data_IF_449486175251
#
_entry.id   IF_449486175251
#
_cell.length_a   1.000
_cell.length_b   1.000
_cell.length_c   1.000
_cell.angle_alpha   90.00
_cell.angle_beta   90.00
_cell.angle_gamma   90.00
#
_symmetry.space_group_name_H-M   'P 1'
#
loop_
_entity.id
_entity.type
_entity.pdbx_description
1 polymer ?
#
# COMPACT_ATOMS: atom_id res chain seq x y z
N UNK A 1 -17.52 35.65 2.86
CA UNK A 1 -16.63 36.00 3.98
C UNK A 1 -15.04 35.31 3.61
N UNK A 2 -13.66 35.57 3.52
CA UNK A 2 -12.78 34.93 3.50
C UNK A 2 -12.23 34.61 4.92
N UNK A 3 -12.71 33.47 5.44
CA UNK A 3 -12.25 32.70 6.87
C UNK A 3 -10.92 33.51 7.11
N UNK A 4 -11.17 33.84 8.16
CA UNK A 4 -9.85 34.08 9.77
C UNK A 4 -8.70 33.67 9.30
N UNK A 5 -9.05 31.70 8.98
CA UNK A 5 -7.80 31.27 8.95
C UNK A 5 -7.20 31.47 7.91
N UNK A 6 -7.60 31.73 6.63
CA UNK A 6 -6.57 31.98 5.24
C UNK A 6 -5.66 32.98 5.53
N UNK A 7 -6.34 34.09 6.24
CA UNK A 7 -5.79 35.71 6.41
C UNK A 7 -4.20 35.21 7.68
N UNK A 8 -4.61 34.50 8.36
CA UNK A 8 -3.49 33.81 9.26
C UNK A 8 -2.38 32.78 8.33
N UNK A 9 -2.64 32.25 7.65
CA UNK A 9 -1.58 31.48 7.05
C UNK A 9 -1.07 32.63 5.88
N UNK A 10 -2.06 33.68 4.84
CA UNK A 10 -1.20 34.47 4.61
C UNK A 10 -0.09 35.56 4.97
N UNK A 11 -0.82 35.64 6.56
CA UNK A 11 0.54 36.80 7.29
C UNK A 11 1.65 35.99 7.58
N UNK A 12 1.59 34.71 8.25
CA UNK A 12 2.20 34.21 8.67
C UNK A 12 3.80 33.42 7.40
N UNK A 13 3.06 33.60 6.45
CA UNK A 13 3.80 32.99 5.51
C UNK A 13 3.94 34.70 4.27
N UNK A 14 3.97 35.52 4.71
CA UNK A 14 4.56 36.92 4.65
C UNK A 14 5.84 36.89 5.19
N UNK A 15 5.84 36.98 7.39
CA UNK A 15 6.24 37.05 7.97
C UNK A 15 7.74 35.92 8.15
N UNK A 16 7.02 34.76 7.19
CA UNK A 16 8.23 33.84 7.21
C UNK A 16 9.07 33.75 6.06
N UNK A 17 8.58 34.80 5.00
CA UNK A 17 9.49 35.39 3.88
C UNK A 17 10.10 36.74 3.94
N UNK A 18 9.90 37.52 5.25
CA UNK A 18 10.80 38.83 5.69
C UNK A 18 11.87 38.62 6.46
N UNK A 19 11.57 37.41 7.68
CA UNK A 19 12.92 36.37 8.44
C UNK A 19 13.92 35.64 7.30
N UNK A 20 13.54 35.35 6.48
CA UNK A 20 14.13 34.87 5.61
C UNK A 20 15.27 35.98 5.05
N UNK A 21 14.43 37.27 4.97
CA UNK A 21 15.61 38.11 3.89
C UNK A 21 16.19 38.28 4.69
N UNK A 22 15.95 38.72 6.06
CA UNK A 22 16.80 39.53 6.91
C UNK A 22 17.71 38.47 7.18
N UNK A 23 17.92 37.03 7.54
CA UNK A 23 18.94 36.07 7.74
C UNK A 23 19.66 36.15 6.14
N UNK A 24 19.30 36.34 5.44
CA UNK A 24 20.43 36.00 4.00
C UNK A 24 21.25 37.17 4.29
N UNK A 25 20.51 38.65 4.68
CA UNK A 25 21.68 39.99 4.56
C UNK A 25 22.64 39.45 5.54
N UNK A 26 22.52 38.45 6.36
CA UNK A 26 23.37 38.27 7.49
C UNK A 26 24.41 37.62 7.09
N UNK A 27 24.25 36.75 6.25
CA UNK A 27 24.74 35.44 6.06
C UNK A 27 25.44 35.70 4.73
N UNK A 28 24.74 36.27 3.73
CA UNK A 28 25.34 36.66 2.35
C UNK A 28 25.59 37.31 1.58
N UNK A 29 25.29 38.68 2.10
CA UNK A 29 25.77 39.80 2.22
C UNK A 29 24.65 40.46 0.73
N UNK A 30 23.52 40.21 0.45
CA UNK A 30 22.98 40.69 -0.37
C UNK A 30 21.80 41.44 -0.12
N UNK A 31 21.55 42.28 -1.17
CA UNK A 31 20.64 43.41 -0.99
C UNK A 31 18.91 43.03 -1.14
N UNK A 32 18.55 43.57 0.24
CA UNK A 32 17.29 43.10 0.23
C UNK A 32 16.19 42.95 -0.97
N UNK A 33 15.94 43.97 -2.06
CA UNK A 33 15.24 43.81 -3.01
C UNK A 33 15.46 43.00 -3.90
N UNK A 34 16.82 42.49 -4.20
CA UNK A 34 17.33 41.77 -4.63
C UNK A 34 17.11 40.08 -4.23
N UNK A 35 16.98 39.97 -2.70
CA UNK A 35 16.28 38.51 -2.07
C UNK A 35 14.83 38.34 -2.14
N UNK A 36 14.13 39.99 -2.40
CA UNK A 36 12.69 40.08 -2.29
C UNK A 36 12.21 39.23 -3.67
N UNK A 37 12.95 39.98 -4.63
CA UNK A 37 12.86 39.72 -6.47
C UNK A 37 13.42 38.12 -6.65
N UNK A 38 14.15 37.71 -5.92
CA UNK A 38 14.67 36.24 -6.40
C UNK A 38 13.53 35.54 -5.50
N UNK A 39 12.77 35.42 -4.54
CA UNK A 39 11.76 35.21 -3.90
C UNK A 39 10.39 34.67 -4.10
N UNK A 40 10.07 36.53 -4.85
CA UNK A 40 9.19 36.21 -6.60
C UNK A 40 9.28 35.66 -7.23
N UNK A 41 10.57 35.71 -8.06
CA UNK A 41 10.70 34.65 -8.94
C UNK A 41 11.05 33.23 -8.63
N UNK A 42 11.05 33.08 -7.46
CA UNK A 42 10.85 31.93 -7.45
C UNK A 42 10.27 30.90 -6.91
N UNK A 43 9.47 29.96 -8.06
CA UNK A 43 7.75 29.12 -7.78
C UNK A 43 7.96 28.32 -6.56
N UNK A 44 7.22 28.11 -5.26
CA UNK A 44 6.74 27.50 -5.01
C UNK A 44 7.52 25.81 -4.99
N UNK A 45 8.12 25.90 -4.17
CA UNK A 45 8.36 23.95 -4.13
C UNK A 45 6.84 23.28 -4.01
N UNK A 46 6.73 22.06 -5.13
CA UNK A 46 5.39 21.44 -5.16
C UNK A 46 5.95 20.60 -3.62
N UNK A 47 4.62 20.24 -2.60
CA UNK A 47 4.89 19.35 -1.90
C UNK A 47 5.52 17.88 -1.86
N UNK A 48 5.48 17.76 -3.17
CA UNK A 48 6.60 16.72 -3.31
C UNK A 48 8.27 16.78 -3.93
N UNK A 49 8.53 18.07 -4.26
CA UNK A 49 10.02 18.64 -4.26
C UNK A 49 9.92 19.06 -2.76
N UNK A 50 9.26 19.77 -1.84
CA UNK A 50 9.80 20.16 -0.74
C UNK A 50 10.08 18.86 0.03
N UNK A 51 8.95 17.69 -0.05
CA UNK A 51 9.93 16.63 0.58
C UNK A 51 10.95 15.85 0.20
N UNK A 52 11.03 15.67 -1.50
CA UNK A 52 12.43 15.53 -1.77
C UNK A 52 13.42 16.04 -1.47
N UNK A 53 13.23 17.32 -0.95
CA UNK A 53 14.04 18.34 -0.44
C UNK A 53 14.56 17.63 0.79
N UNK A 54 13.42 17.55 2.15
CA UNK A 54 13.88 17.11 3.15
C UNK A 54 14.05 15.85 3.41
N UNK A 55 13.76 14.80 2.56
CA UNK A 55 14.47 14.01 2.59
C UNK A 55 16.16 13.58 2.24
N UNK A 56 16.28 14.41 1.59
CA UNK A 56 17.88 15.03 1.14
C UNK A 56 18.33 15.67 2.26
N UNK A 57 18.16 16.26 3.29
CA UNK A 57 18.32 17.15 4.01
C UNK A 57 19.11 16.14 5.51
N UNK A 58 17.71 15.15 5.46
CA UNK A 58 17.81 14.42 6.61
C UNK A 58 18.69 13.02 6.66
N UNK A 59 18.98 12.67 5.41
CA UNK A 59 20.10 12.08 5.21
C UNK A 59 21.55 12.03 5.97
N UNK A 60 21.34 11.34 7.03
CA UNK A 60 22.64 11.40 8.09
C UNK A 60 23.74 10.44 7.63
N UNK A 61 24.81 10.57 7.75
CA UNK A 61 26.16 10.16 7.58
C UNK A 61 25.81 9.72 8.98
N UNK A 62 25.66 8.51 9.72
CA UNK A 62 25.24 7.76 10.70
C UNK A 62 25.15 8.03 11.85
N UNK A 63 24.24 8.44 11.81
CA UNK A 63 22.88 8.72 12.92
C UNK A 63 22.11 7.55 13.27
N UNK A 64 22.28 7.12 15.03
CA UNK A 64 21.84 5.35 15.00
C UNK A 64 20.31 5.59 15.38
N UNK A 65 19.67 4.65 15.42
CA UNK A 65 18.15 4.16 15.44
C UNK A 65 16.90 5.21 16.67
N UNK A 66 17.84 5.65 17.64
CA UNK A 66 17.19 6.95 18.24
C UNK A 66 17.36 8.23 18.50
N UNK A 67 18.57 8.35 17.28
CA UNK A 67 19.68 9.78 17.13
C UNK A 67 18.84 10.96 15.95
N UNK A 68 17.60 10.50 15.54
CA UNK A 68 16.82 11.04 14.14
C UNK A 68 16.10 12.41 14.76
N UNK A 69 15.90 13.49 14.14
CA UNK A 69 15.10 14.58 14.59
C UNK A 69 13.68 14.13 14.00
N UNK A 70 12.93 14.50 15.32
CA UNK A 70 11.41 14.09 15.48
C UNK A 70 10.48 14.19 14.12
N UNK A 71 11.11 15.79 13.77
CA UNK A 71 10.40 15.60 12.27
C UNK A 71 10.66 14.97 11.22
N UNK A 72 11.97 14.39 11.40
CA UNK A 72 12.60 13.31 10.19
C UNK A 72 11.76 12.10 10.50
N UNK A 73 11.36 11.71 12.05
CA UNK A 73 10.44 10.52 12.26
C UNK A 73 9.29 10.36 11.80
N UNK A 74 8.58 12.06 11.69
CA UNK A 74 7.80 12.19 11.49
C UNK A 74 6.92 11.77 10.15
N UNK A 75 7.94 12.24 9.46
CA UNK A 75 7.99 12.70 7.58
C UNK A 75 7.93 10.75 7.19
N UNK A 76 8.74 10.28 7.81
CA UNK A 76 9.81 9.09 7.77
C UNK A 76 7.83 8.27 8.27
N UNK A 77 7.15 8.25 8.93
CA UNK A 77 5.90 7.83 9.20
C UNK A 77 4.57 8.23 8.13
N UNK A 78 4.96 9.86 8.05
CA UNK A 78 4.22 9.94 6.90
C UNK A 78 3.89 9.10 5.49
N UNK A 79 5.29 9.47 5.12
CA UNK A 79 5.16 8.53 4.47
C UNK A 79 5.04 6.94 4.27
N UNK A 80 5.38 6.02 5.37
CA UNK A 80 5.02 4.61 5.91
C UNK A 80 3.12 4.58 5.88
N UNK A 81 2.49 5.64 6.60
CA UNK A 81 1.06 5.59 6.26
C UNK A 81 0.30 5.88 4.51
N UNK A 82 1.50 6.55 3.78
CA UNK A 82 0.62 6.44 2.39
C UNK A 82 1.44 5.78 1.65
N UNK A 83 2.72 5.15 2.02
CA UNK A 83 3.18 3.86 1.09
C UNK A 83 2.80 2.42 1.59
N UNK A 84 2.00 2.05 2.56
CA UNK A 84 1.72 0.84 3.46
C UNK A 84 2.69 -0.38 3.47
N UNK A 85 3.48 0.25 3.05
CA UNK A 85 5.00 -0.89 3.31
C UNK A 85 6.39 -0.47 3.86
N UNK A 86 7.17 -0.84 5.03
CA UNK A 86 7.89 -0.52 5.21
C UNK A 86 9.41 -0.61 4.74
N UNK A 87 9.48 -1.51 3.51
CA UNK A 87 10.45 -2.02 2.21
C UNK A 87 10.46 -0.89 1.45
N UNK A 88 9.46 -0.02 1.30
CA UNK A 88 8.95 0.43 -0.12
C UNK A 88 9.33 2.53 1.35
N UNK A 89 8.95 2.42 2.35
CA UNK A 89 9.41 3.97 2.59
C UNK A 89 10.97 3.67 3.64
N UNK A 90 11.60 2.83 3.76
CA UNK A 90 13.06 2.63 3.75
C UNK A 90 13.50 2.70 2.63
N UNK A 91 13.47 2.34 1.20
CA UNK A 91 13.95 2.79 -0.04
C UNK A 91 14.45 4.49 -0.41
N UNK A 92 12.75 4.99 0.36
CA UNK A 92 12.34 6.30 -0.16
C UNK A 92 13.45 7.43 1.03
N UNK A 93 13.69 6.50 2.17
CA UNK A 93 14.95 7.41 3.03
C UNK A 93 16.05 6.93 2.91
N UNK A 94 16.53 6.16 2.50
CA UNK A 94 18.16 5.40 1.98
C UNK A 94 18.22 4.43 3.58
N UNK A 95 17.19 3.49 3.87
CA UNK A 95 17.16 2.25 5.36
C UNK A 95 16.81 1.24 5.05
N UNK A 96 17.06 0.72 5.47
CA UNK A 96 16.61 -0.62 5.40
C UNK A 96 15.00 -0.89 6.23
N UNK A 97 14.34 -1.88 5.80
CA UNK A 97 13.25 -2.39 6.52
C UNK A 97 12.98 -2.77 7.79
N UNK A 98 14.30 -3.36 8.30
CA UNK A 98 13.91 -3.38 9.62
C UNK A 98 14.90 -2.28 10.60
N UNK A 99 15.49 -1.10 10.04
CA UNK A 99 15.82 -0.05 10.83
C UNK A 99 14.66 0.65 10.56
N UNK A 100 13.65 1.15 9.82
CA UNK A 100 12.20 1.43 9.62
C UNK A 100 11.41 1.15 10.91
N UNK A 101 11.59 -0.67 10.76
CA UNK A 101 10.73 -0.85 11.83
C UNK A 101 11.26 -0.64 13.24
N UNK A 102 12.63 -0.66 13.91
CA UNK A 102 13.24 -0.01 14.41
C UNK A 102 13.08 1.45 15.37
N UNK A 103 12.89 2.11 13.87
CA UNK A 103 12.76 3.74 14.83
C UNK A 103 11.38 4.46 14.91
N UNK A 104 10.37 3.07 14.18
CA UNK A 104 9.37 3.55 14.76
C UNK A 104 8.83 2.90 15.86
N UNK A 105 9.18 1.71 16.25
CA UNK A 105 8.91 1.01 17.58
C UNK A 105 9.68 1.89 18.71
N UNK A 106 10.96 2.30 18.16
CA UNK A 106 12.01 3.25 18.99
C UNK A 106 10.56 4.88 19.76
N UNK A 107 10.01 4.87 19.08
CA UNK A 107 9.09 6.44 18.92
C UNK A 107 7.71 6.28 19.11
N UNK A 108 7.45 5.20 19.60
CA UNK A 108 5.90 4.67 19.92
C UNK A 108 5.03 4.80 18.73
N UNK A 109 5.35 5.06 17.70
CA UNK A 109 4.83 4.89 16.50
C UNK A 109 4.10 3.27 15.81
N UNK A 110 2.65 3.36 16.16
CA UNK A 110 2.28 1.93 15.52
C UNK A 110 2.16 1.38 14.64
N UNK A 111 2.57 0.41 14.20
CA UNK A 111 2.22 -0.17 12.30
C UNK A 111 1.36 -0.52 12.26
N UNK A 112 0.52 -1.04 11.27
CA UNK A 112 -0.22 -2.01 10.11
C UNK A 112 -0.12 -2.90 10.73
N UNK A 113 -1.07 -3.66 11.53
CA UNK A 113 -1.25 -4.83 11.28
C UNK A 113 -1.12 -5.96 10.68
N UNK A 114 -0.59 -7.20 10.57
CA UNK A 114 -0.43 -7.88 9.55
C UNK A 114 -2.09 -8.47 9.66
N UNK A 115 -2.43 -8.40 8.68
CA UNK A 115 -3.70 -9.20 8.02
C UNK A 115 -3.49 -10.86 7.74
N UNK A 116 -3.52 -11.28 8.73
CA UNK A 116 -3.48 -12.70 9.01
C UNK A 116 -4.56 -13.68 7.80
N UNK A 117 -4.47 -14.11 6.70
CA UNK A 117 -5.27 -14.27 5.96
C UNK A 117 -5.93 -15.80 6.76
N UNK A 118 -7.15 -15.46 6.94
CA UNK A 118 -7.88 -17.27 7.49
C UNK A 118 -7.21 -18.49 6.69
N UNK A 119 -6.82 -19.35 7.29
CA UNK A 119 -6.16 -20.52 7.16
C UNK A 119 -7.36 -21.62 6.77
N UNK A 120 -7.97 -22.41 6.08
CA UNK A 120 -8.32 -23.54 6.04
C UNK A 120 -7.95 -24.81 6.57
N UNK A 121 -8.38 -25.17 7.23
CA UNK A 121 -7.93 -27.12 7.51
C UNK A 121 -8.41 -27.93 6.95
N UNK A 122 -7.92 -28.57 5.98
CA UNK A 122 -8.56 -29.74 5.12
C UNK A 122 -7.80 -31.13 5.04
N UNK A 123 -8.44 -32.66 4.92
CA UNK A 123 -7.48 -33.52 5.15
C UNK A 123 -5.83 -33.33 5.58
N UNK A 124 -5.62 -32.62 6.91
CA UNK A 124 -4.23 -32.65 7.54
C UNK A 124 -3.76 -31.28 6.35
N UNK A 125 -3.96 -30.82 5.47
CA UNK A 125 -3.43 -29.89 4.73
C UNK A 125 -3.97 -28.21 5.32
N UNK A 126 -2.71 -27.17 5.56
CA UNK A 126 -3.87 -25.74 5.51
C UNK A 126 -3.92 -25.44 4.15
N UNK A 127 -4.77 -24.45 4.27
CA UNK A 127 -4.81 -23.71 2.79
C UNK A 127 -4.86 -22.32 2.68
N UNK A 128 -4.78 -21.30 1.94
CA UNK A 128 -5.10 -20.13 2.13
C UNK A 128 -5.30 -19.19 0.64
N UNK A 129 -5.70 -18.69 0.56
CA UNK A 129 -6.48 -17.51 -0.85
C UNK A 129 -5.27 -17.17 -1.78
N UNK A 130 -5.12 -17.39 -2.46
CA UNK A 130 -4.41 -16.47 -3.37
C UNK A 130 -4.75 -16.10 -4.16
N UNK A 131 -4.10 -14.60 -4.77
CA UNK A 131 -4.45 -13.30 -5.62
C UNK A 131 -5.47 -13.75 -6.22
N UNK A 132 -5.84 -14.85 -6.99
CA UNK A 132 -7.47 -15.09 -7.64
C UNK A 132 -8.62 -15.93 -7.18
N UNK A 133 -8.60 -15.68 -5.64
CA UNK A 133 -9.36 -15.95 -4.87
C UNK A 133 -9.22 -17.50 -4.52
N UNK A 134 -8.28 -18.47 -5.48
CA UNK A 134 -8.77 -19.79 -4.87
C UNK A 134 -7.48 -20.00 -4.07
N UNK A 135 -8.40 -21.17 -3.03
CA UNK A 135 -7.70 -21.43 -1.88
C UNK A 135 -6.57 -22.64 -2.64
N UNK A 136 -5.24 -22.37 -1.68
CA UNK A 136 -4.20 -23.66 -1.95
C UNK A 136 -3.45 -23.61 -0.76
N UNK A 137 -3.01 -25.13 -0.91
CA UNK A 137 -2.47 -25.51 -0.32
C UNK A 137 -1.05 -24.89 0.38
N UNK A 138 -0.81 -24.59 1.64
CA UNK A 138 0.69 -23.64 1.84
C UNK A 138 1.71 -24.88 2.09
N UNK A 139 2.16 -26.10 1.69
CA UNK A 139 2.64 -27.01 1.49
C UNK A 139 2.83 -28.10 0.72
N UNK A 140 3.51 -28.38 -0.01
CA UNK A 140 3.47 -29.44 -1.03
C UNK A 140 3.29 -29.03 -2.66
N UNK A 141 2.27 -29.52 -2.95
CA UNK A 141 2.37 -29.49 -4.23
C UNK A 141 1.18 -28.59 -4.80
N UNK A 142 0.94 -27.31 -3.77
CA UNK A 142 0.27 -26.27 -3.82
C UNK A 142 -1.47 -26.73 -4.36
N UNK A 143 -1.64 -27.77 -4.51
CA UNK A 143 -3.27 -28.47 -5.34
C UNK A 143 -4.16 -27.15 -4.25
N UNK A 144 -5.48 -27.26 -5.11
CA UNK A 144 -6.42 -26.19 -4.80
C UNK A 144 -7.13 -26.73 -4.05
N UNK A 145 -8.10 -26.63 -3.35
CA UNK A 145 -8.71 -26.52 -1.84
C UNK A 145 -10.06 -27.75 -2.51
N UNK A 146 -10.52 -26.84 -3.77
CA UNK A 146 -11.98 -27.53 -4.07
C UNK A 146 -11.56 -28.51 -4.93
N UNK A 147 -10.66 -28.80 -5.51
CA UNK A 147 -9.92 -30.19 -6.26
C UNK A 147 -10.01 -31.35 -5.09
N UNK A 148 -9.08 -30.85 -3.72
CA UNK A 148 -9.07 -32.09 -3.04
C UNK A 148 -10.48 -32.22 -2.35
N UNK A 149 -11.42 -31.28 -2.09
CA UNK A 149 -12.67 -31.27 -1.88
C UNK A 149 -13.50 -32.53 -2.67
N UNK A 150 -13.53 -32.64 -4.38
CA UNK A 150 -14.54 -32.66 -5.16
C UNK A 150 -13.51 -34.38 -4.98
N UNK A 151 -12.51 -34.00 -5.25
CA UNK A 151 -11.55 -35.83 -5.35
C UNK A 151 -11.90 -36.67 -4.22
N UNK A 152 -12.23 -36.01 -3.03
CA UNK A 152 -12.44 -36.69 -1.75
C UNK A 152 -13.84 -37.65 -1.36
N UNK A 153 -14.77 -37.04 -2.51
CA UNK A 153 -15.92 -37.25 -2.80
C UNK A 153 -16.54 -38.35 -3.77
N UNK A 154 -15.52 -37.87 -4.89
CA UNK A 154 -16.10 -38.78 -6.22
C UNK A 154 -15.01 -39.42 -6.50
N UNK A 155 -13.78 -39.68 -5.95
CA UNK A 155 -12.61 -39.77 -6.76
C UNK A 155 -12.05 -39.24 -8.01
N UNK A 156 -10.76 -39.63 -8.46
CA UNK A 156 -10.00 -38.92 -9.27
C UNK A 156 -11.06 -37.47 -10.51
N UNK A 157 -10.12 -36.30 -10.68
CA UNK A 157 -10.65 -35.44 -11.82
C UNK A 157 -10.50 -36.37 -13.27
N UNK A 158 -11.35 -36.53 -13.72
CA UNK A 158 -11.20 -37.24 -15.26
C UNK A 158 -10.43 -36.40 -16.07
N UNK A 159 -9.26 -36.84 -17.07
CA UNK A 159 -8.73 -36.21 -17.85
C UNK A 159 -9.74 -35.02 -18.51
N UNK A 160 -9.25 -33.39 -19.15
CA UNK A 160 -9.82 -32.74 -19.80
C UNK A 160 -11.07 -32.21 -18.92
N UNK A 161 -11.30 -32.55 -17.61
CA UNK A 161 -12.26 -31.78 -16.71
C UNK A 161 -11.71 -31.07 -15.92
N UNK A 162 -12.67 -30.15 -15.02
CA UNK A 162 -12.36 -29.23 -14.47
C UNK A 162 -13.43 -28.93 -13.64
N UNK A 163 -12.55 -29.09 -12.28
CA UNK A 163 -14.16 -28.28 -10.75
C UNK A 163 -14.19 -27.12 -10.48
N UNK A 164 -15.64 -26.51 -10.46
CA UNK A 164 -15.35 -25.28 -11.05
C UNK A 164 -16.63 -25.01 -9.42
N UNK A 165 -16.93 -24.13 -9.12
CA UNK A 165 -17.96 -23.50 -8.67
C UNK A 165 -19.40 -23.30 -9.12
N UNK A 166 -20.57 -23.48 -9.04
CA UNK A 166 -21.63 -23.27 -9.59
C UNK A 166 -22.49 -21.91 -9.09
N UNK A 167 -21.73 -21.74 -7.77
CA UNK A 167 -22.27 -20.31 -7.47
C UNK A 167 -21.72 -18.97 -7.68
N UNK A 168 -20.50 -19.20 -8.50
CA UNK A 168 -19.26 -18.82 -8.70
C UNK A 168 -18.30 -17.86 -6.82
N UNK A 169 -18.46 -18.20 -5.94
CA UNK A 169 -18.60 -17.68 -4.57
C UNK A 169 -17.02 -19.23 -4.33
N UNK A 170 -16.14 -18.13 -4.45
CA UNK A 170 -14.71 -19.29 -4.17
C UNK A 170 -14.68 -19.45 -2.80
N UNK A 171 -15.59 -19.10 -2.15
CA UNK A 171 -15.96 -19.48 -0.73
C UNK A 171 -16.36 -20.82 -0.04
N UNK A 172 -17.31 -20.99 -1.07
CA UNK A 172 -18.38 -21.93 -0.86
C UNK A 172 -18.03 -23.34 -0.91
N UNK A 173 -17.34 -23.86 -0.17
CA UNK A 173 -16.77 -25.21 -1.05
C UNK A 173 -18.05 -26.54 -0.17
N UNK A 174 -19.05 -25.92 -0.16
CA UNK A 174 -19.92 -27.25 -0.18
C UNK A 174 -19.86 -27.94 -1.64
N UNK A 175 -20.29 -29.28 -0.98
CA UNK A 175 -19.71 -30.59 -2.30
C UNK A 175 -21.18 -30.01 -3.63
N UNK A 176 -22.14 -30.18 -2.98
CA UNK A 176 -23.10 -29.43 -4.13
C UNK A 176 -23.04 -28.18 -4.88
N UNK A 177 -21.94 -27.53 -4.15
CA UNK A 177 -22.23 -26.04 -5.05
C UNK A 177 -20.66 -26.31 -6.06
N UNK A 178 -19.91 -27.96 -5.85
CA UNK A 178 -18.80 -28.11 -6.63
C UNK A 178 -19.67 -28.67 -8.32
N UNK A 179 -18.95 -28.39 -9.40
CA UNK A 179 -19.34 -29.05 -10.54
C UNK A 179 -18.00 -30.03 -11.10
N UNK A 180 -17.85 -30.70 -11.75
CA UNK A 180 -16.34 -31.89 -12.33
C UNK A 180 -17.21 -31.18 -13.48
N UNK A 181 -16.70 -30.56 -14.67
CA UNK A 181 -17.37 -30.79 -16.21
C UNK A 181 -16.37 -30.59 -17.22
N UNK A 182 -16.11 -30.59 -18.23
CA UNK A 182 -15.01 -30.37 -19.54
C UNK A 182 -14.79 -29.41 -19.71
N UNK A 183 -13.53 -28.91 -19.61
CA UNK A 183 -12.62 -27.50 -19.67
C UNK A 183 -13.57 -26.84 -20.71
N UNK A 184 -14.26 -27.38 -21.61
CA UNK A 184 -15.04 -26.48 -22.94
C UNK A 184 -16.11 -25.73 -22.05
N UNK A 185 -16.54 -26.96 -21.67
CA UNK A 185 -17.91 -26.62 -20.64
C UNK A 185 -18.21 -25.34 -19.32
N UNK A 186 -16.68 -25.64 -18.86
CA UNK A 186 -16.38 -24.72 -17.76
C UNK A 186 -16.53 -23.29 -18.37
N UNK A 187 -15.48 -23.41 -19.47
CA UNK A 187 -14.89 -21.71 -20.03
C UNK A 187 -16.68 -20.93 -20.68
N UNK A 188 -17.64 -21.79 -21.44
CA UNK A 188 -18.61 -21.70 -21.38
C UNK A 188 -20.05 -21.39 -20.55
N UNK A 189 -19.97 -21.58 -19.09
CA UNK A 189 -19.93 -22.26 -18.61
C UNK A 189 -19.65 -20.30 -17.62
N UNK A 190 -19.10 -20.30 -17.65
CA UNK A 190 -18.26 -18.96 -17.07
C UNK A 190 -18.49 -17.86 -17.88
N UNK A 191 -18.56 -17.77 -19.34
CA UNK A 191 -19.07 -16.64 -20.76
C UNK A 191 -20.52 -16.64 -20.18
N UNK A 192 -21.33 -17.73 -20.16
CA UNK A 192 -22.61 -17.30 -19.84
C UNK A 192 -23.27 -16.38 -18.88
N UNK A 193 -22.69 -16.57 -17.53
CA UNK A 193 -22.68 -16.20 -16.74
C UNK A 193 -22.25 -14.45 -16.35
N UNK A 194 -21.13 -14.23 -17.24
CA UNK A 194 -20.92 -13.13 -17.56
C UNK A 194 -21.30 -11.83 -17.94
N UNK A 195 -22.06 -12.99 -18.91
CA UNK A 195 -23.20 -12.02 -19.97
C UNK A 195 -24.39 -11.85 -19.09
N UNK A 196 -24.85 -12.74 -18.86
CA UNK A 196 -26.12 -12.82 -18.12
C UNK A 196 -26.34 -11.19 -16.22
N UNK A 197 -24.84 -11.28 -16.14
CA UNK A 197 -24.77 -10.38 -15.04
C UNK A 197 -24.58 -9.14 -15.61
N UNK A 198 -23.53 -9.16 -16.89
CA UNK A 198 -24.20 -7.99 -17.63
C UNK A 198 -25.43 -6.99 -18.14
N UNK A 199 -25.82 -8.31 -18.75
CA UNK A 199 -27.31 -8.07 -19.03
C UNK A 199 -28.49 -7.37 -17.82
N UNK A 200 -27.83 -7.81 -16.43
CA UNK A 200 -28.85 -7.92 -15.56
C UNK A 200 -28.51 -6.62 -14.70
N UNK A 201 -27.63 -5.92 -15.07
CA UNK A 201 -26.75 -4.51 -14.52
C UNK A 201 -26.97 -3.63 -15.86
N UNK A 202 -27.23 -3.64 -16.89
CA UNK A 202 -28.11 -2.66 -17.82
C UNK A 202 -29.37 -1.83 -16.72
N UNK A 203 -29.41 -0.72 -16.23
CA UNK A 203 -30.32 -0.13 -16.33
C UNK A 203 -31.82 -0.07 -17.27
#
# INVERSE_FOLDING_TARGET
>A
MASSAVRYFERAAGDARDAVAVQARTKIGLAPDRVRALLEASRPLTPEEARRAMVRQVRPKSCGRTGLPRYAVELMYADYKRLRSLSKTGRLHARTRQSMYQIFQAHGLPLYERRFQRKIRFAGREFTPGKDGYYRATSGDRRQLHYVIWERANGPVPAGHQVTFKNADKRDFRIENLACMPIRDVTLFHHARHTAAKDRAKP
#
